data_IF_540405338906
#
_entry.id   IF_540405338906
#
_cell.length_a   1.000
_cell.length_b   1.000
_cell.length_c   1.000
_cell.angle_alpha   90.00
_cell.angle_beta   90.00
_cell.angle_gamma   90.00
#
_symmetry.space_group_name_H-M   'P 1'
#
loop_
_entity.id
_entity.type
_entity.pdbx_description
1 polymer ?
#
# COMPACT_ATOMS: atom_id res chain seq x y z
N UNK A 1 5.29 -1.80 1.84
CA UNK A 1 6.39 -2.14 1.78
C UNK A 1 6.99 -2.54 3.30
N UNK A 2 7.81 -3.70 3.11
CA UNK A 2 8.32 -4.61 4.30
C UNK A 2 9.58 -4.50 3.91
N UNK A 3 10.15 -4.22 5.85
CA UNK A 3 11.36 -3.97 6.13
C UNK A 3 11.73 -3.63 7.59
N UNK A 4 12.75 -3.04 8.12
CA UNK A 4 13.44 -2.34 9.14
C UNK A 4 12.45 -1.08 9.40
N UNK A 5 12.03 -0.71 10.31
CA UNK A 5 11.64 0.45 10.36
C UNK A 5 12.16 1.48 9.99
N UNK A 6 13.48 1.58 10.55
CA UNK A 6 14.36 2.95 10.22
C UNK A 6 14.16 3.08 8.51
N UNK A 7 14.56 1.83 7.76
CA UNK A 7 14.81 1.56 6.32
C UNK A 7 13.66 2.12 5.84
N UNK A 8 12.30 1.72 5.76
CA UNK A 8 10.94 2.04 5.74
C UNK A 8 10.79 3.28 5.95
N UNK A 9 11.32 4.24 7.15
CA UNK A 9 11.32 5.63 7.05
C UNK A 9 11.44 6.52 6.63
N UNK A 10 13.66 5.98 5.97
CA UNK A 10 13.80 6.71 5.63
C UNK A 10 13.32 6.58 3.65
N UNK A 11 12.69 5.96 3.22
CA UNK A 11 11.80 5.09 1.74
C UNK A 11 10.36 6.08 1.55
N UNK A 12 10.05 6.61 2.86
CA UNK A 12 8.62 7.74 3.07
C UNK A 12 8.24 8.49 1.74
N UNK A 13 9.24 9.67 1.55
CA UNK A 13 9.06 10.36 0.46
C UNK A 13 9.04 9.81 -1.22
N UNK A 14 10.08 9.08 -0.98
CA UNK A 14 10.31 8.43 -2.39
C UNK A 14 8.96 6.91 -2.86
N UNK A 15 8.61 6.79 -1.65
CA UNK A 15 7.44 5.80 -1.56
C UNK A 15 5.97 6.66 -2.00
N UNK A 16 5.90 7.77 -1.36
CA UNK A 16 4.39 9.05 -1.76
C UNK A 16 4.94 9.17 -3.47
N UNK A 17 6.08 9.57 -3.62
CA UNK A 17 6.61 10.39 -5.14
C UNK A 17 5.72 8.77 -6.06
N UNK A 18 6.21 7.37 -5.64
CA UNK A 18 6.11 6.47 -6.23
C UNK A 18 4.52 6.39 -6.27
N UNK A 19 3.76 6.39 -5.24
CA UNK A 19 2.50 5.90 -5.09
C UNK A 19 1.24 7.41 -5.91
N UNK A 20 2.26 8.78 -6.10
CA UNK A 20 1.43 9.88 -7.03
C UNK A 20 1.74 9.38 -8.25
N UNK A 21 2.61 8.85 -8.87
CA UNK A 21 2.94 8.28 -10.00
C UNK A 21 1.93 7.11 -10.44
N UNK A 22 1.32 6.62 -9.71
CA UNK A 22 0.52 5.47 -9.87
C UNK A 22 -0.72 5.28 -10.94
N UNK A 23 -0.36 5.12 -11.98
CA UNK A 23 -2.22 5.22 -13.02
C UNK A 23 -2.47 3.63 -13.28
N UNK A 24 -3.67 4.14 -14.27
CA UNK A 24 -4.29 2.05 -14.66
C UNK A 24 -4.40 2.91 -16.14
N UNK A 25 -3.97 2.18 -17.03
CA UNK A 25 -4.00 2.00 -18.49
C UNK A 25 -5.01 0.89 -18.43
N UNK A 26 -6.39 0.91 -18.92
CA UNK A 26 -7.13 -0.15 -18.62
C UNK A 26 -6.87 -0.58 -17.45
N UNK A 27 -6.79 -2.17 -17.48
CA UNK A 27 -6.77 -2.79 -16.07
C UNK A 27 -5.76 -3.20 -15.95
N UNK A 28 -4.55 -2.37 -16.48
CA UNK A 28 -2.98 -2.56 -15.96
C UNK A 28 -2.45 -0.98 -15.15
N UNK A 29 -1.55 -1.92 -14.35
CA UNK A 29 -1.14 -0.31 -13.86
C UNK A 29 0.25 0.02 -13.92
N UNK A 30 0.51 1.05 -14.14
CA UNK A 30 1.85 2.07 -14.70
C UNK A 30 2.05 2.98 -13.89
N UNK A 31 3.47 3.43 -13.56
CA UNK A 31 4.24 3.71 -12.66
C UNK A 31 5.62 4.19 -13.16
N UNK A 32 6.07 5.50 -12.30
CA UNK A 32 7.32 5.85 -12.43
C UNK A 32 8.26 4.97 -11.30
N UNK A 33 9.01 4.80 -11.32
CA UNK A 33 10.14 3.88 -10.16
C UNK A 33 11.17 5.44 -9.88
N UNK A 34 11.20 5.88 -8.55
CA UNK A 34 12.60 6.21 -7.88
C UNK A 34 13.91 5.40 -8.34
N UNK A 35 15.51 6.43 -8.36
CA UNK A 35 16.18 6.05 -9.54
C UNK A 35 16.66 4.65 -8.17
N UNK A 36 16.30 4.68 -7.35
CA UNK A 36 16.88 3.89 -6.67
C UNK A 36 16.24 2.53 -6.58
N UNK A 37 15.00 2.49 -7.21
CA UNK A 37 14.14 1.32 -7.03
C UNK A 37 14.30 0.42 -8.42
N UNK A 38 14.09 -0.69 -7.98
CA UNK A 38 14.02 -2.02 -9.25
C UNK A 38 12.75 -2.39 -9.56
N UNK A 39 11.85 -3.13 -10.57
CA UNK A 39 11.01 -4.26 -10.77
C UNK A 39 11.91 -5.49 -11.23
N UNK A 40 11.09 -6.39 -10.68
CA UNK A 40 11.16 -7.89 -10.52
C UNK A 40 10.48 -8.30 -11.35
N UNK A 41 9.89 -9.25 -12.78
CA UNK A 41 8.70 -9.68 -12.60
C UNK A 41 7.90 -10.41 -11.93
N UNK A 42 6.47 -10.35 -11.62
CA UNK A 42 5.62 -10.74 -10.95
C UNK A 42 5.76 -12.68 -10.72
N UNK A 43 5.63 -13.07 -9.64
CA UNK A 43 5.52 -13.93 -9.00
C UNK A 43 4.49 -14.18 -8.60
N UNK A 44 3.86 -15.95 -8.54
CA UNK A 44 2.63 -16.30 -7.87
C UNK A 44 1.55 -15.01 -8.07
N UNK A 45 0.89 -14.62 -6.89
CA UNK A 45 -0.25 -14.03 -7.20
C UNK A 45 0.45 -12.49 -6.96
N UNK A 46 1.51 -11.79 -7.21
CA UNK A 46 2.20 -11.00 -7.47
C UNK A 46 2.25 -10.28 -9.48
N UNK A 47 1.39 -9.23 -8.58
CA UNK A 47 1.70 -8.63 -10.70
C UNK A 47 3.01 -7.94 -11.17
N UNK A 48 3.90 -7.51 -9.66
CA UNK A 48 5.29 -7.34 -9.77
C UNK A 48 5.50 -7.06 -8.49
N UNK A 49 7.43 -7.20 -8.01
CA UNK A 49 7.72 -7.47 -6.87
C UNK A 49 8.81 -6.00 -7.21
N UNK A 50 9.14 -4.99 -6.39
CA UNK A 50 9.38 -3.65 -6.24
C UNK A 50 10.81 -3.74 -5.32
N UNK A 51 11.78 -3.85 -5.91
CA UNK A 51 13.29 -4.27 -4.84
C UNK A 51 13.67 -2.49 -4.57
N UNK A 52 14.42 -1.90 -3.61
CA UNK A 52 14.76 -0.69 -3.20
C UNK A 52 16.54 -1.16 -2.73
N UNK A 53 17.09 -0.50 -3.84
CA UNK A 53 18.69 -0.73 -3.70
C UNK A 53 19.50 -0.57 -2.62
N UNK A 54 20.78 -1.05 -2.14
CA UNK A 54 20.82 -0.67 -1.27
C UNK A 54 20.84 -0.38 0.63
N UNK A 55 20.10 -1.12 0.91
CA UNK A 55 18.91 -2.06 1.56
C UNK A 55 19.05 -3.37 1.89
N UNK A 56 19.95 -3.65 3.63
CA UNK A 56 19.88 -4.99 4.02
C UNK A 56 19.69 -5.20 5.25
N UNK A 57 18.38 -6.65 5.15
CA UNK A 57 18.09 -6.84 3.81
C UNK A 57 17.10 -5.75 3.21
N UNK A 58 17.02 -6.12 1.97
CA UNK A 58 16.33 -5.57 1.31
C UNK A 58 14.86 -5.46 1.13
N UNK A 59 14.53 -4.61 1.34
CA UNK A 59 13.35 -3.90 1.03
C UNK A 59 12.45 -4.16 -0.27
N UNK A 60 11.15 -4.31 0.57
CA UNK A 60 10.37 -4.95 -1.04
C UNK A 60 8.93 -4.26 -0.92
N UNK A 61 8.53 -4.10 -1.76
CA UNK A 61 7.59 -3.72 -2.28
C UNK A 61 6.47 -4.67 -3.46
N UNK A 62 5.25 -5.07 -2.81
CA UNK A 62 4.92 -6.08 -3.89
C UNK A 62 3.59 -5.48 -4.02
N UNK A 63 3.27 -5.74 -5.63
CA UNK A 63 2.05 -5.25 -6.36
C UNK A 63 1.36 -6.42 -6.26
N UNK A 64 0.15 -6.36 -6.19
CA UNK A 64 -1.23 -7.77 -6.26
C UNK A 64 -2.78 -7.20 -6.59
N UNK A 65 -2.89 -7.77 -7.74
CA UNK A 65 -4.16 -7.30 -8.52
C UNK A 65 -5.10 -8.55 -7.42
N UNK A 66 -6.33 -7.10 -7.11
CA UNK A 66 -7.17 -7.84 -5.67
C UNK A 66 -8.74 -8.17 -6.99
N UNK A 67 -9.44 -9.01 -6.76
CA UNK A 67 -10.73 -8.91 -7.39
C UNK A 67 -11.36 -7.88 -6.40
N UNK A 68 -12.13 -7.31 -8.12
CA UNK A 68 -13.17 -6.11 -8.34
C UNK A 68 -14.44 -6.56 -8.32
N UNK A 69 -15.58 -6.03 -7.43
CA UNK A 69 -16.71 -6.11 -7.16
C UNK A 69 -17.66 -4.67 -7.97
N UNK A 70 -18.63 -5.18 -8.04
CA UNK A 70 -19.43 -3.90 -8.51
C UNK A 70 -19.67 -2.48 -7.31
N UNK A 71 -19.08 -2.92 -6.19
CA UNK A 71 -19.04 -1.85 -4.96
C UNK A 71 -17.63 -2.19 -4.18
N UNK A 72 -16.65 -0.70 -4.73
CA UNK A 72 -15.08 -0.55 -4.96
C UNK A 72 -15.07 -0.21 -3.35
N UNK A 73 -16.14 0.38 -3.09
CA UNK A 73 -16.07 1.02 -1.64
C UNK A 73 -16.13 -0.76 -0.71
N UNK A 74 -16.99 -1.02 -0.53
CA UNK A 74 -17.24 -1.83 0.16
C UNK A 74 -15.82 -3.39 -0.14
N UNK A 75 -15.38 -3.33 -1.46
CA UNK A 75 -14.37 -4.51 -1.10
C UNK A 75 -13.21 -3.74 -0.60
N UNK A 76 -12.88 -3.11 -0.76
CA UNK A 76 -11.91 -1.62 -0.42
C UNK A 76 -11.86 -1.91 1.32
N UNK A 77 -12.96 -1.66 1.87
CA UNK A 77 -13.18 -2.09 3.14
C UNK A 77 -13.22 -3.54 3.72
N UNK A 78 -13.20 -4.30 2.82
CA UNK A 78 -13.40 -5.82 3.71
C UNK A 78 -11.93 -6.17 3.13
N UNK A 79 -10.94 -5.60 2.36
CA UNK A 79 -9.99 -5.87 2.07
C UNK A 79 -8.92 -5.21 3.48
N UNK A 80 -9.16 -4.50 3.69
CA UNK A 80 -8.55 -3.51 4.91
C UNK A 80 -8.54 -4.16 6.40
N UNK A 81 -9.90 -4.55 6.79
CA UNK A 81 -9.99 -4.97 7.73
C UNK A 81 -9.97 -6.58 7.69
N UNK A 82 -9.80 -7.09 6.54
CA UNK A 82 -9.16 -8.41 6.78
C UNK A 82 -7.73 -8.44 6.73
N UNK A 83 -6.91 -7.26 6.60
CA UNK A 83 -5.43 -7.04 6.65
C UNK A 83 -5.42 -6.52 8.66
N UNK A 84 -6.14 -6.16 8.62
CA UNK A 84 -6.02 -5.57 10.79
C UNK A 84 -6.29 -6.71 11.38
N UNK A 85 -7.33 -7.54 10.78
CA UNK A 85 -7.42 -8.66 11.76
C UNK A 85 -6.01 -10.23 11.44
N UNK A 86 -5.06 -9.77 10.38
CA UNK A 86 -4.16 -10.30 10.25
C UNK A 86 -2.53 -9.93 11.54
N UNK A 87 -3.27 -9.00 11.63
CA UNK A 87 -2.22 -8.11 12.28
C UNK A 87 -2.54 -8.04 13.71
N UNK A 88 -3.85 -8.39 14.19
CA UNK A 88 -4.77 -8.07 15.72
C UNK A 88 -4.83 -6.81 15.67
N UNK A 89 -5.48 -6.39 14.96
CA UNK A 89 -6.08 -4.70 14.81
C UNK A 89 -7.67 -4.97 14.35
N UNK A 90 -8.67 -3.91 15.57
CA UNK A 90 -10.23 -4.14 15.73
C UNK A 90 -10.82 -3.66 13.92
N UNK A 91 -12.11 -4.39 13.19
CA UNK A 91 -12.32 -3.68 11.84
C UNK A 91 -12.75 -1.99 12.30
N UNK A 92 -12.69 -1.22 11.19
CA UNK A 92 -12.90 -0.26 10.60
C UNK A 92 -14.61 0.52 9.92
N UNK A 93 -14.24 1.24 9.88
CA UNK A 93 -16.19 1.46 9.23
C UNK A 93 -15.50 2.14 7.69
N UNK A 94 -16.67 2.35 7.06
CA UNK A 94 -16.22 3.09 5.92
C UNK A 94 -16.18 4.66 5.90
N UNK A 95 -16.58 4.92 7.18
CA UNK A 95 -16.81 6.50 7.28
C UNK A 95 -15.19 6.75 7.68
N UNK A 96 -14.87 5.92 8.71
CA UNK A 96 -13.04 5.85 8.83
C UNK A 96 -12.43 6.55 7.75
N UNK A 97 -12.63 5.38 6.85
CA UNK A 97 -12.11 5.77 5.30
C UNK A 97 -12.06 7.00 4.54
N UNK A 98 -13.11 7.07 4.42
CA UNK A 98 -14.03 8.75 4.57
C UNK A 98 -13.37 10.00 4.83
N UNK A 99 -13.09 9.71 6.04
CA UNK A 99 -12.59 10.47 6.95
C UNK A 99 -10.73 10.77 6.66
N UNK A 100 -10.27 9.78 6.38
CA UNK A 100 -8.88 10.02 5.45
C UNK A 100 -9.02 11.15 4.81
N UNK A 101 -9.78 11.46 3.74
CA UNK A 101 -9.23 12.29 2.45
C UNK A 101 -9.02 13.18 3.05
N UNK A 102 -9.37 14.07 4.06
CA UNK A 102 -8.37 15.39 4.74
C UNK A 102 -7.21 14.78 5.50
N UNK A 103 -6.55 13.57 5.72
CA UNK A 103 -5.67 13.69 6.15
C UNK A 103 -4.54 13.62 5.59
N UNK A 104 -2.91 14.65 5.77
CA UNK A 104 -1.67 14.63 5.01
C UNK A 104 -1.10 13.33 5.58
N UNK A 105 -0.26 12.93 4.28
CA UNK A 105 0.66 11.70 4.34
C UNK A 105 1.86 11.78 5.68
N UNK A 106 1.80 10.88 6.12
CA UNK A 106 2.56 10.95 7.21
C UNK A 106 2.96 9.30 7.80
N UNK A 107 4.02 9.10 8.13
CA UNK A 107 4.46 7.61 8.68
C UNK A 107 3.77 7.25 10.00
N UNK A 108 2.90 8.05 10.82
CA UNK A 108 2.27 7.72 12.43
C UNK A 108 0.58 8.16 11.63
N UNK A 109 0.49 8.75 9.99
CA UNK A 109 -0.93 8.61 9.95
C UNK A 109 -1.49 7.08 9.28
N UNK A 110 -2.07 6.10 10.19
CA UNK A 110 -2.39 5.14 9.85
C UNK A 110 -3.30 4.82 8.50
N UNK A 111 -4.03 6.20 8.34
CA UNK A 111 -4.74 6.34 6.79
C UNK A 111 -4.91 7.76 6.81
N UNK A 112 -4.39 7.48 4.92
CA UNK A 112 -4.70 9.03 4.36
C UNK A 112 -4.85 8.30 2.85
N UNK A 113 -5.29 9.68 1.92
CA UNK A 113 -5.42 9.33 0.50
C UNK A 113 -4.15 10.25 -0.19
N UNK A 114 -4.30 9.70 -1.41
CA UNK A 114 -3.19 10.40 -2.22
C UNK A 114 -3.91 10.51 -3.75
N UNK A 115 -4.16 11.95 -4.37
CA UNK A 115 -4.34 11.89 -5.79
C UNK A 115 -3.04 11.30 -6.80
N UNK A 116 -3.94 10.57 -7.81
CA UNK A 116 -2.46 9.76 -8.62
C UNK A 116 -3.23 10.24 -10.01
N UNK A 117 -3.37 11.40 -11.32
CA UNK A 117 -4.25 11.39 -11.63
C UNK A 117 -5.65 12.05 -11.24
N UNK A 118 -6.72 11.36 -11.84
CA UNK A 118 -7.95 11.34 -11.75
C UNK A 118 -8.10 10.60 -10.66
N UNK A 119 -7.70 9.59 -10.18
CA UNK A 119 -7.69 8.58 -9.09
C UNK A 119 -7.54 8.87 -7.81
N UNK A 120 -8.11 8.17 -6.98
CA UNK A 120 -7.80 8.14 -5.40
C UNK A 120 -6.79 7.07 -5.17
N UNK A 121 -6.11 6.50 -4.39
CA UNK A 121 -5.46 6.07 -3.95
C UNK A 121 -5.35 5.94 -2.16
N UNK A 122 -5.74 4.92 -1.93
CA UNK A 122 -6.31 4.90 -0.31
C UNK A 122 -5.03 4.17 0.65
N UNK A 123 -4.39 4.72 1.23
CA UNK A 123 -2.78 4.23 2.00
C UNK A 123 -3.77 3.76 3.43
N UNK A 124 -3.04 2.52 3.83
CA UNK A 124 -3.06 2.16 5.02
C UNK A 124 -1.70 1.62 5.42
N UNK A 125 -1.65 2.34 6.67
CA UNK A 125 -0.61 1.93 7.40
C UNK A 125 -0.58 1.30 8.55
N UNK A 126 -0.61 -0.12 8.17
CA UNK A 126 -1.14 -0.88 9.60
C UNK A 126 0.24 -1.63 10.97
N UNK A 127 -0.18 -0.88 12.21
CA UNK A 127 0.87 -1.05 13.01
C UNK A 127 0.45 -2.16 14.02
N UNK A 128 0.70 -3.59 13.81
CA UNK A 128 -0.02 -4.71 15.20
C UNK A 128 1.15 -5.57 15.04
N UNK A 129 0.62 -6.43 15.61
CA UNK A 129 1.48 -7.64 15.29
C UNK A 129 1.02 -9.23 14.66
N UNK A 130 1.61 -10.02 14.17
CA UNK A 130 1.14 -10.92 13.32
C UNK A 130 0.18 -11.66 14.47
N UNK A 131 -1.32 -11.56 13.97
CA UNK A 131 -1.83 -12.38 14.86
C UNK A 131 -1.47 -14.38 14.66
N UNK A 132 -1.20 -14.77 16.06
CA UNK A 132 -0.36 -16.19 16.34
C UNK A 132 -1.15 -16.83 15.63
N UNK A 133 -0.64 -17.78 14.36
CA UNK A 133 -1.09 -18.17 13.67
C UNK A 133 -1.82 -19.51 14.49
N UNK A 134 -3.09 -19.69 14.74
CA UNK A 134 -3.34 -20.89 15.22
C UNK A 134 -2.98 -22.10 14.82
#
# INVERSE_FOLDING_TARGET
MTGEPDQVKAEFDHFIEFMKSVTLSGDKPEWKLPENWTQEPGSSMRFATLKIKDTDPALEVSVIPLPAGTDLTADLLSNINRWRDQVGLDSISAETIKEAADKSPALDTELFTLKSGDKMISVVSLKGMMAGNP
#
